data_IF_904857706355
#
_entry.id   IF_904857706355
#
_cell.length_a   1.000
_cell.length_b   1.000
_cell.length_c   1.000
_cell.angle_alpha   90.00
_cell.angle_beta   90.00
_cell.angle_gamma   90.00
#
_symmetry.space_group_name_H-M   'P 1'
#
loop_
_entity.id
_entity.type
_entity.pdbx_description
1 polymer ?
#
# COMPACT_ATOMS: atom_id res chain seq x y z
N UNK A 1 -19.33 -37.91 -42.06
CA UNK A 1 -17.99 -38.17 -41.21
C UNK A 1 -17.03 -36.85 -41.50
N UNK A 2 -17.44 -36.28 -42.53
CA UNK A 2 -16.69 -34.81 -43.11
C UNK A 2 -17.69 -33.72 -41.82
N UNK A 3 -18.88 -33.72 -42.63
CA UNK A 3 -19.41 -33.06 -41.76
C UNK A 3 -18.87 -32.21 -40.07
N UNK A 4 -18.80 -33.65 -39.63
CA UNK A 4 -18.60 -33.26 -38.33
C UNK A 4 -17.32 -33.20 -38.22
N UNK A 5 -16.56 -33.17 -38.29
CA UNK A 5 -14.98 -32.44 -38.11
C UNK A 5 -15.04 -30.72 -38.52
N UNK A 6 -15.70 -30.33 -39.52
CA UNK A 6 -15.85 -29.26 -39.79
C UNK A 6 -16.58 -28.18 -38.38
N UNK A 7 -17.59 -28.94 -38.15
CA UNK A 7 -18.66 -28.23 -36.76
C UNK A 7 -17.15 -28.46 -35.74
N UNK A 8 -16.68 -29.39 -35.54
CA UNK A 8 -15.78 -29.58 -34.63
C UNK A 8 -14.55 -28.48 -34.52
N UNK A 9 -13.92 -28.56 -35.70
CA UNK A 9 -13.40 -27.27 -36.33
C UNK A 9 -13.64 -25.95 -35.75
N UNK A 10 -14.91 -25.56 -36.27
CA UNK A 10 -15.66 -24.41 -35.80
C UNK A 10 -16.26 -23.88 -34.07
N UNK A 11 -16.29 -25.30 -33.44
CA UNK A 11 -16.72 -24.53 -32.48
C UNK A 11 -15.40 -24.72 -31.39
N UNK A 12 -14.10 -24.83 -31.65
CA UNK A 12 -12.88 -24.72 -31.11
C UNK A 12 -12.36 -23.55 -31.81
N UNK A 13 -12.75 -22.91 -32.91
CA UNK A 13 -12.48 -21.56 -33.11
C UNK A 13 -13.42 -20.33 -32.07
N UNK A 14 -14.17 -20.70 -31.82
CA UNK A 14 -15.05 -19.78 -30.72
C UNK A 14 -14.27 -19.79 -29.26
N UNK A 15 -12.80 -19.90 -29.09
CA UNK A 15 -12.41 -19.38 -28.37
C UNK A 15 -11.99 -18.19 -27.98
N UNK A 16 -13.51 -17.31 -27.50
CA UNK A 16 -13.60 -15.80 -26.99
C UNK A 16 -11.91 -15.62 -26.44
N UNK A 17 -11.64 -14.11 -27.23
CA UNK A 17 -10.65 -13.56 -26.36
C UNK A 17 -10.90 -13.48 -25.33
N UNK A 18 -10.53 -14.42 -24.56
CA UNK A 18 -10.67 -13.96 -22.70
C UNK A 18 -9.64 -12.82 -22.90
N UNK A 19 -10.28 -11.53 -22.64
CA UNK A 19 -10.46 -9.89 -22.26
C UNK A 19 -9.58 -10.59 -20.84
N UNK A 20 -8.30 -10.93 -20.68
CA UNK A 20 -7.29 -10.73 -19.64
C UNK A 20 -7.37 -9.30 -19.25
N UNK A 21 -8.34 -8.83 -18.92
CA UNK A 21 -9.17 -7.50 -18.30
C UNK A 21 -8.00 -7.26 -17.24
N UNK A 22 -6.55 -6.14 -17.79
CA UNK A 22 -5.97 -6.05 -16.52
C UNK A 22 -6.39 -5.86 -15.47
N UNK A 23 -5.60 -6.47 -14.42
CA UNK A 23 -6.21 -6.04 -12.58
C UNK A 23 -6.08 -4.95 -12.32
N UNK A 24 -5.33 -3.73 -12.92
CA UNK A 24 -5.27 -2.96 -12.48
C UNK A 24 -6.11 -1.61 -13.61
N UNK A 25 -7.39 -1.45 -12.58
CA UNK A 25 -8.23 -0.77 -13.43
C UNK A 25 -7.38 0.92 -13.03
N UNK A 26 -6.97 1.55 -14.16
CA UNK A 26 -6.50 2.56 -14.32
C UNK A 26 -7.52 3.85 -14.49
N UNK A 27 -9.27 3.14 -14.47
CA UNK A 27 -10.31 3.95 -14.65
C UNK A 27 -10.64 3.92 -12.88
N UNK A 28 -9.70 3.67 -11.99
CA UNK A 28 -10.34 4.06 -10.43
C UNK A 28 -10.46 5.20 -9.89
N UNK A 29 -11.63 5.73 -8.80
CA UNK A 29 -12.36 6.77 -8.74
C UNK A 29 -11.60 7.46 -7.80
N UNK A 30 -10.23 6.74 -7.57
CA UNK A 30 -8.78 7.29 -6.71
C UNK A 30 -7.96 8.20 -6.89
N UNK A 31 -8.17 9.14 -7.01
CA UNK A 31 -7.07 9.84 -7.28
C UNK A 31 -5.78 10.02 -6.22
N UNK A 32 -4.43 10.24 -6.72
CA UNK A 32 -3.55 10.18 -5.56
C UNK A 32 -3.62 11.69 -4.46
N UNK A 33 -3.52 11.22 -3.65
CA UNK A 33 -3.31 12.17 -2.50
C UNK A 33 -2.35 12.69 -2.50
N UNK A 34 -1.70 14.72 -3.03
CA UNK A 34 -0.73 15.20 -2.92
C UNK A 34 -1.09 15.92 -1.60
N UNK A 35 0.32 16.32 -0.71
CA UNK A 35 0.64 16.92 0.43
C UNK A 35 2.22 17.49 0.01
N UNK A 36 1.47 18.67 -0.01
CA UNK A 36 2.97 20.15 0.00
C UNK A 36 3.80 20.17 1.60
N UNK A 37 3.64 19.79 2.68
CA UNK A 37 4.01 19.97 3.88
C UNK A 37 4.40 18.63 4.50
N UNK A 38 3.84 17.46 4.01
CA UNK A 38 3.89 16.20 4.23
C UNK A 38 3.21 15.11 5.16
N UNK A 39 3.05 13.86 4.96
CA UNK A 39 2.36 12.94 4.57
C UNK A 39 2.47 11.37 5.37
N UNK A 40 1.23 10.88 5.93
CA UNK A 40 1.30 9.71 6.55
C UNK A 40 0.88 8.85 5.83
N UNK A 41 1.17 7.70 5.75
CA UNK A 41 0.22 6.71 5.34
C UNK A 41 0.09 5.12 5.81
N UNK A 42 -0.57 4.66 6.66
CA UNK A 42 -0.29 3.79 7.25
C UNK A 42 -1.85 2.50 6.95
N UNK A 43 -1.94 1.35 7.39
CA UNK A 43 -3.31 0.43 6.96
C UNK A 43 -4.62 0.62 7.90
N UNK A 44 -4.38 1.73 8.33
CA UNK A 44 -5.74 2.29 9.46
C UNK A 44 -5.84 3.58 9.38
N UNK A 45 -6.88 4.21 9.24
CA UNK A 45 -6.74 5.56 8.88
C UNK A 45 -6.46 6.15 10.73
N UNK A 46 -7.42 6.08 11.27
CA UNK A 46 -7.03 6.45 12.86
C UNK A 46 -5.50 6.69 13.04
N UNK A 47 -4.74 5.67 13.04
CA UNK A 47 -3.74 5.73 12.90
C UNK A 47 -2.15 6.34 12.35
N UNK A 48 -2.98 6.62 10.95
CA UNK A 48 -2.66 7.56 9.92
C UNK A 48 -2.69 9.15 10.58
N UNK A 49 -4.01 9.55 11.18
CA UNK A 49 -4.40 10.50 11.33
C UNK A 49 -3.63 11.06 12.93
N UNK A 50 -3.46 10.60 13.13
CA UNK A 50 -2.30 10.46 14.75
C UNK A 50 -1.45 11.06 14.24
N UNK A 51 -0.75 10.28 13.14
CA UNK A 51 0.32 11.15 12.77
C UNK A 51 0.46 11.94 12.22
N UNK A 52 -0.75 12.00 11.34
CA UNK A 52 -0.79 13.28 10.91
C UNK A 52 -0.58 14.51 11.81
N UNK A 53 -1.59 14.36 13.08
CA UNK A 53 -1.45 15.51 13.91
C UNK A 53 -0.02 15.60 15.07
N UNK A 54 0.97 14.56 14.93
CA UNK A 54 2.08 14.81 15.55
C UNK A 54 2.97 15.66 14.22
N UNK A 55 2.87 15.44 13.23
CA UNK A 55 3.75 16.55 12.20
C UNK A 55 2.86 17.83 12.44
N UNK A 56 1.69 18.15 12.03
CA UNK A 56 0.99 19.28 12.18
C UNK A 56 1.27 20.11 14.07
N UNK A 57 1.91 19.55 14.92
CA UNK A 57 2.34 19.53 16.28
C UNK A 57 4.08 20.10 16.07
N UNK A 58 4.36 19.31 15.46
CA UNK A 58 5.77 19.79 14.77
C UNK A 58 6.72 19.29 15.50
N UNK A 59 6.26 18.06 15.26
CA UNK A 59 6.89 16.35 15.07
C UNK A 59 7.53 16.29 13.77
N UNK A 60 9.02 15.34 13.51
CA UNK A 60 9.47 15.06 12.88
C UNK A 60 8.26 13.78 12.06
N UNK A 61 9.22 13.11 11.15
CA UNK A 61 8.81 12.00 10.25
C UNK A 61 9.03 10.70 11.04
N UNK A 62 10.07 11.04 12.24
CA UNK A 62 10.24 9.77 13.10
C UNK A 62 9.45 9.63 14.36
N UNK A 63 9.09 10.85 14.50
CA UNK A 63 8.31 11.13 15.60
C UNK A 63 6.85 10.41 15.45
N UNK A 64 6.03 11.16 14.02
CA UNK A 64 4.69 10.58 13.62
C UNK A 64 5.08 8.80 13.34
N UNK A 65 5.94 8.46 12.55
CA UNK A 65 6.42 7.06 12.84
C UNK A 65 6.07 5.96 13.73
N UNK A 66 6.69 6.77 14.82
CA UNK A 66 6.96 6.08 16.95
C UNK A 66 4.89 6.47 16.79
N UNK A 67 4.58 7.31 16.76
CA UNK A 67 3.44 7.37 17.14
C UNK A 67 1.83 6.73 16.45
N UNK A 68 2.57 6.19 15.01
CA UNK A 68 1.97 5.13 13.84
C UNK A 68 2.26 3.64 14.94
N UNK A 69 3.30 3.50 15.03
CA UNK A 69 3.73 1.84 15.45
C UNK A 69 3.15 1.95 16.69
N UNK A 70 2.82 3.08 17.89
CA UNK A 70 2.03 2.58 18.79
C UNK A 70 0.06 2.57 18.60
N UNK A 71 -0.39 3.35 17.53
CA UNK A 71 -1.80 3.18 17.70
C UNK A 71 -1.71 2.11 16.77
N UNK A 72 -0.99 1.35 16.13
CA UNK A 72 -1.29 -0.12 15.40
C UNK A 72 -0.98 -0.82 16.25
N UNK A 73 -0.72 -1.15 17.41
CA UNK A 73 -0.95 -1.92 18.55
C UNK A 73 -1.95 -2.06 18.90
N UNK A 74 -3.17 -1.04 18.84
CA UNK A 74 -4.25 -1.44 18.97
C UNK A 74 -5.25 -1.63 18.16
N UNK A 75 -5.56 -0.92 16.90
CA UNK A 75 -6.07 -0.25 15.88
C UNK A 75 -5.80 -2.01 14.81
N UNK A 76 -4.66 -2.16 14.44
CA UNK A 76 -4.24 -3.58 14.05
C UNK A 76 -3.72 -4.44 14.75
N UNK A 77 -4.04 -5.04 15.68
CA UNK A 77 -3.51 -6.17 16.45
C UNK A 77 -2.75 -7.05 15.95
N UNK A 78 -3.09 -7.64 15.35
CA UNK A 78 -3.16 -9.06 14.30
C UNK A 78 -1.29 -8.43 13.49
N UNK A 79 -1.40 -7.33 13.43
CA UNK A 79 0.36 -7.02 12.87
C UNK A 79 1.11 -6.00 13.50
N UNK A 80 0.62 -4.83 14.30
CA UNK A 80 1.05 -3.72 15.33
C UNK A 80 1.23 -4.69 16.55
N UNK A 81 2.28 -4.77 17.12
CA UNK A 81 2.55 -5.42 18.25
C UNK A 81 4.06 -3.91 19.01
N UNK A 82 4.09 -4.63 19.96
CA UNK A 82 5.33 -4.23 20.86
C UNK A 82 6.37 -5.25 21.08
N UNK A 83 5.85 -6.29 20.95
CA UNK A 83 7.00 -8.02 21.53
C UNK A 83 7.46 -7.79 20.32
N UNK A 84 7.04 -7.63 19.02
CA UNK A 84 8.06 -8.02 17.97
C UNK A 84 8.75 -7.10 17.09
N UNK A 85 9.71 -7.00 16.09
CA UNK A 85 10.34 -7.28 15.13
C UNK A 85 9.76 -6.13 13.98
N UNK A 86 11.26 -5.19 13.41
CA UNK A 86 10.79 -4.69 12.69
C UNK A 86 12.16 -3.95 11.71
N UNK A 87 12.00 -2.93 10.09
CA UNK A 87 12.85 -2.38 9.41
C UNK A 87 12.07 -1.41 9.70
N UNK A 88 12.91 -0.01 9.95
CA UNK A 88 13.13 1.36 9.52
C UNK A 88 14.14 1.73 8.51
N UNK A 89 13.52 2.67 7.84
CA UNK A 89 14.95 3.15 6.86
C UNK A 89 14.27 5.00 7.13
N UNK A 90 14.95 5.57 7.55
CA UNK A 90 15.24 6.96 7.95
C UNK A 90 16.22 7.98 7.21
N UNK A 91 15.67 9.08 6.09
CA UNK A 91 16.56 9.94 5.52
C UNK A 91 16.30 11.03 6.10
N UNK A 92 17.71 11.59 6.15
CA UNK A 92 17.57 13.21 7.26
C UNK A 92 18.22 13.66 6.04
N UNK A 93 17.06 14.71 5.67
CA UNK A 93 17.41 15.93 4.31
C UNK A 93 18.64 16.68 4.47
N UNK A 94 18.78 16.94 5.93
CA UNK A 94 19.48 18.05 6.26
C UNK A 94 21.33 17.60 6.34
N UNK A 95 21.49 16.23 7.26
CA UNK A 95 22.93 15.56 6.90
C UNK A 95 22.76 14.80 5.52
N UNK A 96 21.60 14.86 4.67
CA UNK A 96 21.75 13.60 3.86
C UNK A 96 21.94 12.18 3.69
N UNK A 97 22.01 11.83 5.25
CA UNK A 97 22.29 10.78 5.99
C UNK A 97 20.78 9.51 5.83
N UNK A 98 21.45 8.37 5.19
CA UNK A 98 20.13 7.32 5.06
C UNK A 98 20.77 6.57 6.68
N UNK A 99 19.64 6.52 7.35
CA UNK A 99 19.99 5.25 8.60
C UNK A 99 18.85 3.56 8.19
N UNK A 100 19.16 2.77 8.61
CA UNK A 100 18.07 1.65 8.56
C UNK A 100 18.53 0.71 10.01
N UNK A 101 17.59 1.17 10.17
CA UNK A 101 17.13 -0.24 12.08
C UNK A 101 16.57 -1.14 11.81
N UNK A 102 17.27 -2.07 12.65
CA UNK A 102 16.58 -3.75 12.70
C UNK A 102 16.41 -3.48 14.23
N UNK A 103 14.81 -4.14 14.52
CA UNK A 103 14.67 -4.14 16.11
C UNK A 103 13.66 -5.01 16.19
#
# INVERSE_FOLDING_TARGET
>A
MKLTKILLFLFLFQIHDAHLDAYLDYKSPFHPTISENGMVVSQNLESSEIGTMILESGGNAVDAAVAVGFSLTTTLPRAGNIGGGGFMLIYIKETEELFSIDY
#
